data_IF_846197145344
#
_entry.id   IF_846197145344
#
_cell.length_a   1.000
_cell.length_b   1.000
_cell.length_c   1.000
_cell.angle_alpha   90.00
_cell.angle_beta   90.00
_cell.angle_gamma   90.00
#
_symmetry.space_group_name_H-M   'P 1'
#
loop_
_entity.id
_entity.type
_entity.pdbx_description
1 polymer ?
#
# COMPACT_ATOMS: atom_id res chain seq x y z
N UNK A 1 -14.46 -22.78 15.79
CA UNK A 1 -13.42 -23.17 16.68
C UNK A 1 -12.42 -24.05 16.01
N UNK A 2 -11.47 -23.87 14.93
CA UNK A 2 -11.16 -24.90 14.48
C UNK A 2 -9.68 -24.53 14.59
N UNK A 3 -9.26 -25.51 15.48
CA UNK A 3 -8.09 -25.59 15.72
C UNK A 3 -7.15 -25.28 15.22
N UNK A 4 -6.19 -24.33 15.43
CA UNK A 4 -5.21 -23.45 14.52
C UNK A 4 -4.09 -23.59 15.79
N UNK A 5 -4.15 -25.62 16.16
CA UNK A 5 -2.59 -25.54 16.85
C UNK A 5 -1.79 -26.37 14.75
N UNK A 6 -1.86 -25.00 14.55
CA UNK A 6 -0.44 -24.89 13.53
C UNK A 6 0.71 -25.01 14.32
N UNK A 7 1.60 -25.68 14.29
CA UNK A 7 2.93 -25.94 14.70
C UNK A 7 3.94 -24.77 14.61
N UNK A 8 4.71 -23.54 15.66
CA UNK A 8 4.99 -22.38 15.35
C UNK A 8 5.76 -22.63 14.49
N UNK A 9 5.43 -22.62 13.06
CA UNK A 9 6.45 -22.30 11.76
C UNK A 9 6.82 -21.07 11.80
N UNK A 10 7.79 -20.72 12.44
CA UNK A 10 8.59 -19.18 12.52
C UNK A 10 9.22 -19.22 10.96
N UNK A 11 8.95 -18.52 10.64
CA UNK A 11 9.62 -17.70 9.08
C UNK A 11 11.24 -17.24 9.07
N UNK A 12 12.02 -17.53 8.49
CA UNK A 12 13.05 -17.11 8.50
C UNK A 12 13.41 -16.43 7.04
N UNK A 13 14.35 -15.85 6.68
CA UNK A 13 14.39 -14.56 5.83
C UNK A 13 14.14 -15.58 4.29
N UNK A 14 14.53 -16.90 4.14
CA UNK A 14 14.33 -16.84 2.89
C UNK A 14 13.06 -17.42 2.52
N UNK A 15 11.93 -17.70 3.52
CA UNK A 15 10.78 -18.21 3.70
C UNK A 15 9.73 -16.90 3.57
N UNK A 16 10.55 -15.57 3.88
CA UNK A 16 10.00 -14.49 3.25
C UNK A 16 10.10 -13.63 2.15
N UNK A 17 11.70 -14.18 1.55
CA UNK A 17 11.97 -13.91 0.13
C UNK A 17 10.61 -14.68 -0.96
N UNK A 18 10.43 -15.94 -0.25
CA UNK A 18 9.59 -17.05 -1.28
C UNK A 18 8.66 -16.14 -1.11
N UNK A 19 7.75 -15.83 0.02
CA UNK A 19 6.38 -15.09 0.16
C UNK A 19 6.67 -14.22 -0.79
N UNK A 20 7.28 -12.53 -0.03
CA UNK A 20 7.35 -11.98 -0.97
C UNK A 20 7.40 -12.14 -2.85
N UNK A 21 8.07 -12.86 -3.55
CA UNK A 21 8.12 -13.43 -4.73
C UNK A 21 7.10 -13.79 -5.04
N UNK A 22 6.59 -14.67 -4.72
CA UNK A 22 5.24 -15.02 -5.17
C UNK A 22 3.43 -14.19 -4.83
N UNK A 23 3.98 -13.66 -3.71
CA UNK A 23 2.72 -12.44 -3.89
C UNK A 23 3.04 -11.55 -5.04
N UNK A 24 4.05 -11.46 -5.52
CA UNK A 24 4.02 -10.24 -6.29
C UNK A 24 3.33 -10.93 -7.95
N UNK A 25 3.99 -12.20 -8.31
CA UNK A 25 3.61 -12.83 -9.47
C UNK A 25 3.58 -14.33 -9.35
N UNK A 26 3.38 -15.50 -8.52
CA UNK A 26 3.47 -16.69 -8.21
C UNK A 26 3.57 -17.40 -9.61
N UNK A 27 2.52 -16.37 -10.57
CA UNK A 27 2.40 -17.84 -12.23
C UNK A 27 3.92 -17.84 -12.71
N UNK A 28 4.41 -16.75 -12.81
CA UNK A 28 5.80 -16.41 -13.31
C UNK A 28 7.13 -16.66 -12.61
N UNK A 29 7.10 -16.38 -10.99
CA UNK A 29 8.05 -16.60 -10.42
C UNK A 29 8.53 -18.20 -10.41
N UNK A 30 9.52 -18.07 -10.84
CA UNK A 30 10.03 -19.60 -10.60
C UNK A 30 11.17 -20.07 -9.42
N UNK A 31 11.06 -21.71 -8.64
CA UNK A 31 11.88 -21.71 -7.66
C UNK A 31 13.51 -21.57 -8.49
N UNK A 32 13.89 -21.49 -9.59
CA UNK A 32 15.25 -21.08 -9.76
C UNK A 32 15.65 -19.49 -9.79
N UNK A 33 14.36 -18.64 -10.07
CA UNK A 33 14.61 -17.54 -9.90
C UNK A 33 14.97 -16.67 -8.24
N UNK A 34 13.99 -17.40 -7.67
CA UNK A 34 14.13 -17.12 -6.13
C UNK A 34 15.71 -17.83 -5.87
N UNK A 35 16.06 -18.59 -6.27
CA UNK A 35 16.90 -19.64 -5.68
C UNK A 35 18.60 -18.64 -6.19
N UNK A 36 18.54 -18.12 -7.27
CA UNK A 36 19.87 -17.16 -7.63
C UNK A 36 19.68 -15.62 -6.47
N UNK A 37 18.67 -15.27 -6.03
CA UNK A 37 18.56 -13.80 -5.28
C UNK A 37 18.68 -14.11 -4.16
N UNK A 38 18.40 -15.52 -3.30
CA UNK A 38 18.75 -15.90 -2.03
C UNK A 38 19.91 -16.79 -1.94
N UNK A 39 20.49 -16.70 -2.95
CA UNK A 39 21.85 -17.63 -3.21
C UNK A 39 21.51 -19.16 -2.81
N UNK A 40 20.93 -20.01 -2.84
CA UNK A 40 20.61 -21.21 -2.56
C UNK A 40 20.21 -22.35 -4.02
N UNK A 41 20.18 -23.76 -3.60
CA UNK A 41 19.41 -24.47 -4.47
C UNK A 41 18.24 -24.18 -5.05
N UNK A 42 17.63 -24.59 -6.21
CA UNK A 42 16.15 -24.87 -6.66
C UNK A 42 15.26 -25.85 -6.02
N UNK A 43 16.00 -26.54 -5.42
CA UNK A 43 15.81 -27.27 -4.87
C UNK A 43 15.71 -26.81 -3.32
N UNK A 44 16.13 -26.47 -2.71
CA UNK A 44 15.92 -26.26 -1.47
C UNK A 44 14.61 -25.14 -1.13
N UNK A 45 14.16 -24.40 -2.52
CA UNK A 45 13.36 -23.35 -2.54
C UNK A 45 11.95 -24.14 -3.02
N UNK A 46 12.11 -24.96 -3.51
CA UNK A 46 11.04 -25.80 -3.89
C UNK A 46 10.44 -26.44 -2.68
N UNK A 47 11.50 -26.93 -1.63
CA UNK A 47 11.15 -27.89 -0.66
C UNK A 47 10.35 -26.65 0.88
N UNK A 48 11.13 -25.43 0.45
CA UNK A 48 10.51 -24.65 1.30
C UNK A 48 9.13 -23.90 1.09
N UNK A 49 8.70 -23.86 -0.18
CA UNK A 49 7.35 -23.83 -0.99
C UNK A 49 6.46 -24.61 -0.48
N UNK A 50 6.84 -26.42 -0.50
CA UNK A 50 6.30 -26.93 0.06
C UNK A 50 5.86 -27.13 1.45
N UNK A 51 6.55 -26.61 2.21
CA UNK A 51 6.50 -26.26 3.78
C UNK A 51 5.51 -25.19 4.32
N UNK A 52 5.54 -24.05 3.27
CA UNK A 52 4.80 -23.12 3.33
C UNK A 52 3.43 -23.02 3.21
N UNK A 53 2.87 -23.89 2.35
CA UNK A 53 1.89 -24.36 1.96
C UNK A 53 1.53 -25.83 3.01
N UNK A 54 2.31 -26.64 3.32
CA UNK A 54 1.83 -27.74 4.36
C UNK A 54 1.60 -27.30 5.84
N UNK A 55 2.51 -25.86 6.49
CA UNK A 55 1.97 -25.23 7.31
C UNK A 55 0.78 -23.94 7.25
N UNK A 56 0.02 -23.97 6.15
CA UNK A 56 -0.76 -23.13 5.97
C UNK A 56 -0.48 -21.31 5.78
N UNK A 57 0.72 -21.42 5.59
CA UNK A 57 1.21 -20.14 5.40
C UNK A 57 1.22 -19.60 4.00
N UNK A 58 0.90 -19.87 3.12
CA UNK A 58 0.45 -19.90 1.86
C UNK A 58 -0.80 -20.61 1.90
N UNK A 59 -1.58 -20.09 1.84
CA UNK A 59 -3.20 -20.28 1.78
C UNK A 59 -3.81 -20.89 0.30
N UNK A 60 -3.15 -20.35 -0.78
CA UNK A 60 -3.68 -20.67 -2.11
C UNK A 60 -2.87 -19.15 -3.28
N UNK A 61 -3.27 -19.28 -4.26
CA UNK A 61 -2.55 -18.58 -5.19
C UNK A 61 -4.17 -18.70 -6.32
N UNK A 62 -3.92 -17.22 -6.23
CA UNK A 62 -5.59 -16.56 -6.81
C UNK A 62 -5.13 -15.02 -7.67
N UNK A 63 -5.36 -15.45 -9.03
CA UNK A 63 -5.76 -14.28 -10.13
C UNK A 63 -6.43 -13.23 -9.50
N UNK A 64 -5.64 -11.89 -9.88
CA UNK A 64 -6.63 -10.95 -9.81
C UNK A 64 -7.24 -10.77 -11.03
N UNK A 65 -8.26 -10.56 -11.23
CA UNK A 65 -9.34 -10.29 -12.43
C UNK A 65 -9.65 -9.02 -12.52
N UNK A 66 -9.76 -8.52 -13.55
CA UNK A 66 -10.21 -7.33 -14.38
C UNK A 66 -11.52 -7.38 -14.62
N UNK A 67 -12.64 -7.93 -13.97
CA UNK A 67 -14.14 -7.88 -14.52
C UNK A 67 -14.53 -6.81 -15.14
N UNK A 68 -14.51 -5.45 -15.34
CA UNK A 68 -14.51 -5.18 -15.86
C UNK A 68 -14.20 -4.84 -17.34
N UNK A 69 -12.76 -5.20 -17.79
CA UNK A 69 -11.77 -5.22 -18.40
C UNK A 69 -12.80 -6.83 -19.31
N UNK A 70 -12.76 -7.60 -18.18
CA UNK A 70 -13.46 -9.02 -18.91
C UNK A 70 -14.50 -9.06 -19.85
N UNK A 71 -15.70 -8.18 -18.95
CA UNK A 71 -17.07 -8.66 -19.53
C UNK A 71 -17.72 -7.22 -19.13
N UNK A 72 -16.97 -6.45 -19.11
CA UNK A 72 -18.03 -4.91 -19.03
C UNK A 72 -18.56 -5.20 -17.19
N UNK A 73 -18.33 -5.83 -16.89
CA UNK A 73 -18.93 -6.52 -15.22
C UNK A 73 -18.66 -5.14 -14.22
N UNK A 74 -19.27 -5.03 -13.18
CA UNK A 74 -19.55 -4.33 -12.32
C UNK A 74 -19.11 -5.02 -11.19
N UNK A 75 -18.20 -4.33 -10.44
CA UNK A 75 -17.77 -4.77 -8.61
C UNK A 75 -18.11 -3.95 -8.33
N UNK A 76 -18.61 -4.64 -6.86
CA UNK A 76 -19.52 -4.02 -5.61
C UNK A 76 -19.12 -4.50 -4.49
N UNK A 77 -18.58 -3.92 -3.35
CA UNK A 77 -18.30 -4.44 -1.86
C UNK A 77 -19.71 -4.05 -0.72
N UNK A 78 -20.08 -5.26 -0.22
CA UNK A 78 -21.12 -4.88 0.33
C UNK A 78 -20.56 -5.07 1.93
N UNK A 79 -20.66 -3.82 2.54
CA UNK A 79 -20.28 -4.08 4.26
C UNK A 79 -21.32 -4.48 4.81
N UNK A 80 -21.34 -5.69 5.67
CA UNK A 80 -22.43 -6.44 6.26
C UNK A 80 -22.29 -6.55 7.59
N UNK A 81 -23.54 -6.78 8.53
CA UNK A 81 -23.48 -6.95 9.66
C UNK A 81 -23.95 -8.57 9.55
N UNK A 82 -23.18 -9.52 10.34
CA UNK A 82 -24.16 -10.60 11.11
C UNK A 82 -23.76 -10.92 12.14
N UNK A 83 -24.47 -12.33 12.88
CA UNK A 83 -24.31 -12.54 14.43
C UNK A 83 -23.00 -13.01 14.86
N UNK A 84 -22.86 -12.62 15.56
CA UNK A 84 -21.13 -12.93 16.13
C UNK A 84 -21.13 -14.69 16.27
N UNK A 85 -21.65 -15.15 16.56
CA UNK A 85 -22.02 -16.83 16.98
C UNK A 85 -21.86 -17.37 15.69
N UNK A 86 -22.27 -16.81 14.53
CA UNK A 86 -22.97 -17.17 12.63
C UNK A 86 -21.95 -16.52 11.69
N UNK A 87 -21.02 -15.73 11.86
CA UNK A 87 -20.24 -15.40 10.77
C UNK A 87 -19.40 -16.56 10.29
N UNK A 88 -19.15 -17.49 11.09
CA UNK A 88 -17.89 -18.13 10.22
C UNK A 88 -19.00 -19.11 9.35
N UNK A 89 -20.02 -19.60 9.73
CA UNK A 89 -20.62 -19.96 9.11
C UNK A 89 -21.71 -19.44 7.66
N UNK A 90 -21.73 -18.20 8.02
CA UNK A 90 -22.51 -17.21 7.17
C UNK A 90 -21.51 -17.04 6.10
N UNK A 91 -20.49 -16.84 5.79
CA UNK A 91 -19.49 -16.48 5.10
C UNK A 91 -19.19 -17.40 4.35
N UNK A 92 -19.30 -18.95 4.58
CA UNK A 92 -19.12 -19.71 3.90
C UNK A 92 -20.56 -19.83 3.07
N UNK A 93 -21.54 -19.81 3.59
CA UNK A 93 -22.90 -19.49 2.57
C UNK A 93 -23.05 -18.25 1.22
N UNK A 94 -22.48 -17.25 2.15
CA UNK A 94 -22.44 -16.04 1.09
C UNK A 94 -21.61 -16.62 -0.03
N UNK A 95 -20.12 -17.04 0.50
CA UNK A 95 -19.60 -17.66 -0.71
C UNK A 95 -19.88 -18.80 -1.74
N UNK A 96 -21.14 -19.09 -1.43
CA UNK A 96 -21.86 -20.00 -2.33
C UNK A 96 -22.79 -18.99 -3.71
N UNK A 97 -23.06 -17.93 -3.19
CA UNK A 97 -24.17 -16.79 -4.40
C UNK A 97 -23.21 -16.94 -5.49
N UNK A 98 -24.06 -16.81 -6.55
CA UNK A 98 -23.59 -16.46 -7.78
C UNK A 98 -22.99 -15.23 -7.97
N UNK A 99 -22.17 -14.68 -8.53
CA UNK A 99 -21.33 -13.72 -8.14
C UNK A 99 -20.81 -12.99 -7.36
N UNK A 100 -20.61 -13.82 -5.63
CA UNK A 100 -19.91 -13.30 -4.72
C UNK A 100 -18.24 -13.86 -5.00
N UNK A 101 -17.29 -13.15 -5.05
CA UNK A 101 -16.06 -13.45 -5.63
C UNK A 101 -14.79 -13.62 -4.22
N UNK A 102 -15.11 -12.69 -3.25
CA UNK A 102 -14.46 -12.91 -2.12
C UNK A 102 -15.24 -12.35 -0.67
N UNK A 103 -15.05 -12.92 0.55
CA UNK A 103 -16.05 -12.88 1.70
C UNK A 103 -14.34 -13.11 2.85
N UNK A 104 -15.05 -11.69 3.43
CA UNK A 104 -13.28 -11.36 4.45
C UNK A 104 -14.54 -11.81 6.12
N UNK A 105 -13.99 -11.77 6.58
CA UNK A 105 -14.41 -11.82 8.01
C UNK A 105 -13.49 -10.89 8.66
N UNK A 106 -13.99 -9.89 9.80
CA UNK A 106 -13.63 -9.06 10.01
C UNK A 106 -13.71 -8.97 12.02
N UNK A 107 -12.50 -9.03 12.48
CA UNK A 107 -12.54 -8.98 14.37
C UNK A 107 -12.55 -7.60 14.94
N UNK A 108 -14.32 -7.13 15.03
CA UNK A 108 -14.92 -6.41 15.63
C UNK A 108 -15.33 -5.08 15.24
N UNK A 109 -15.79 -3.93 15.29
CA UNK A 109 -17.10 -3.33 14.41
C UNK A 109 -19.05 -4.19 14.72
N UNK A 110 -18.74 -2.69 13.96
CA UNK A 110 -20.50 -3.69 13.46
C UNK A 110 -20.57 -3.91 12.43
N UNK A 111 -19.40 -3.46 11.67
CA UNK A 111 -19.40 -4.13 9.93
C UNK A 111 -19.00 -5.40 10.14
N UNK A 112 -18.87 -6.90 10.36
CA UNK A 112 -17.89 -7.99 10.49
C UNK A 112 -17.84 -9.19 9.25
N UNK A 113 -18.70 -8.32 8.79
CA UNK A 113 -18.29 -9.13 7.45
C UNK A 113 -17.92 -8.22 5.93
N UNK A 114 -16.96 -7.83 5.30
CA UNK A 114 -16.67 -7.72 3.66
C UNK A 114 -17.52 -8.64 2.58
N UNK A 115 -17.85 -8.51 1.57
CA UNK A 115 -19.06 -9.13 0.52
C UNK A 115 -18.13 -8.65 -1.01
N UNK A 116 -16.90 -9.13 -1.32
CA UNK A 116 -16.83 -8.87 -3.07
C UNK A 116 -17.91 -9.06 -3.75
N UNK A 117 -18.37 -8.96 -5.12
CA UNK A 117 -19.56 -9.61 -5.79
C UNK A 117 -19.35 -8.55 -6.75
N UNK A 118 -19.09 -9.23 -7.88
CA UNK A 118 -19.15 -9.19 -9.76
C UNK A 118 -20.58 -9.63 -9.92
N UNK A 119 -21.23 -8.51 -11.16
CA UNK A 119 -22.67 -8.45 -12.01
C UNK A 119 -22.47 -7.92 -13.08
N UNK A 120 -23.14 -7.92 -14.00
CA UNK A 120 -22.95 -7.61 -15.24
C UNK A 120 -23.73 -6.37 -15.24
N UNK A 121 -25.25 -6.47 -14.26
CA UNK A 121 -25.49 -4.85 -14.06
C UNK A 121 -25.79 -4.62 -12.69
N UNK A 122 -26.55 -3.41 -12.61
CA UNK A 122 -27.03 -2.61 -10.85
C UNK A 122 -28.06 -4.08 -10.72
N UNK A 123 -28.77 -5.00 -11.83
CA UNK A 123 -29.79 -5.92 -11.22
C UNK A 123 -29.05 -7.12 -10.71
N UNK A 124 -28.23 -7.69 -11.28
CA UNK A 124 -27.36 -8.56 -10.85
C UNK A 124 -27.06 -8.41 -9.06
N UNK A 125 -26.23 -6.77 -9.00
CA UNK A 125 -25.77 -6.39 -8.06
C UNK A 125 -27.20 -6.33 -7.01
N UNK A 126 -27.92 -5.80 -7.29
CA UNK A 126 -29.28 -6.26 -6.33
C UNK A 126 -30.00 -6.91 -5.79
N UNK A 127 -29.63 -8.53 -6.76
CA UNK A 127 -29.51 -9.89 -6.84
C UNK A 127 -29.13 -10.12 -5.87
N UNK A 128 -28.12 -10.02 -5.72
CA UNK A 128 -26.65 -10.62 -5.11
C UNK A 128 -27.46 -10.05 -3.46
N UNK A 129 -27.57 -8.64 -3.42
CA UNK A 129 -28.03 -8.19 -1.95
C UNK A 129 -29.51 -8.73 -1.29
N UNK A 130 -30.29 -9.09 -2.40
CA UNK A 130 -31.26 -9.35 -1.64
C UNK A 130 -30.86 -11.17 -1.46
N UNK A 131 -30.15 -11.60 -1.63
CA UNK A 131 -29.76 -12.74 -1.26
C UNK A 131 -29.20 -13.31 0.19
N UNK A 132 -27.70 -11.99 0.16
CA UNK A 132 -27.32 -11.85 1.45
C UNK A 132 -28.30 -11.70 2.39
N UNK A 133 -29.61 -10.51 2.46
CA UNK A 133 -30.36 -10.51 3.73
C UNK A 133 -31.45 -11.64 3.88
N UNK A 134 -31.64 -12.37 2.88
CA UNK A 134 -32.73 -13.93 2.86
C UNK A 134 -31.45 -14.96 3.91
N UNK A 135 -30.01 -14.78 4.07
CA UNK A 135 -29.74 -14.93 5.25
C UNK A 135 -29.25 -14.74 6.32
N UNK A 136 -30.10 -13.79 6.46
CA UNK A 136 -29.78 -12.86 7.84
C UNK A 136 -28.35 -12.29 8.02
N UNK A 137 -28.14 -11.42 7.15
CA UNK A 137 -26.82 -11.06 6.71
C UNK A 137 -27.44 -9.29 6.30
N UNK A 138 -27.42 -8.26 7.41
CA UNK A 138 -27.49 -7.13 6.69
C UNK A 138 -26.39 -5.89 6.35
N UNK A 139 -27.40 -5.49 5.28
CA UNK A 139 -26.24 -4.74 4.69
C UNK A 139 -26.08 -3.36 5.50
N UNK A 140 -24.53 -3.36 5.54
CA UNK A 140 -24.82 -1.68 6.31
C UNK A 140 -24.41 -0.46 5.31
N UNK A 141 -23.59 -0.65 4.15
CA UNK A 141 -23.40 0.02 3.07
C UNK A 141 -22.57 -0.83 1.45
N UNK A 142 -22.67 -0.12 0.30
CA UNK A 142 -22.45 -0.82 -0.47
C UNK A 142 -21.59 0.32 -1.25
N UNK A 143 -20.68 -0.05 -2.17
CA UNK A 143 -19.66 0.79 -2.96
C UNK A 143 -19.04 -0.22 -4.12
N UNK A 144 -19.67 0.37 -5.22
CA UNK A 144 -18.88 0.03 -6.85
C UNK A 144 -17.44 0.33 -6.31
N UNK A 145 -16.90 -0.65 -6.51
CA UNK A 145 -14.94 -0.87 -6.80
C UNK A 145 -15.15 -0.44 -8.17
N UNK A 146 -14.03 0.70 -8.04
CA UNK A 146 -13.69 1.51 -9.09
C UNK A 146 -11.97 0.19 -9.71
N UNK A 147 -11.53 0.68 -8.76
CA UNK A 147 -10.05 -0.18 -8.90
C UNK A 147 -9.62 -0.93 -7.54
N UNK A 148 -8.99 -1.86 -7.51
CA UNK A 148 -8.32 -2.90 -6.37
C UNK A 148 -6.71 -3.02 -7.21
N UNK A 149 -5.70 -2.75 -6.16
CA UNK A 149 -4.30 -2.73 -6.24
C UNK A 149 -4.17 -3.93 -5.10
N UNK A 150 -2.86 -4.62 -5.62
CA UNK A 150 -2.34 -5.87 -4.64
C UNK A 150 -0.82 -5.18 -4.67
N UNK A 151 -0.32 -5.52 -3.23
CA UNK A 151 1.07 -5.36 -3.84
C UNK A 151 1.80 -6.38 -2.36
N UNK A 152 2.74 -6.54 -2.86
CA UNK A 152 3.71 -7.62 -1.71
C UNK A 152 4.20 -7.07 -0.73
N UNK A 153 4.28 -7.48 0.36
CA UNK A 153 4.38 -6.95 1.86
C UNK A 153 5.88 -6.53 1.85
N UNK A 154 6.21 -5.07 1.66
CA UNK A 154 7.55 -4.86 1.34
C UNK A 154 8.61 -5.08 2.42
N UNK A 155 8.23 -5.69 4.11
CA UNK A 155 9.36 -5.97 4.96
C UNK A 155 9.89 -7.22 4.72
N UNK A 156 8.99 -7.99 3.54
CA UNK A 156 9.63 -9.50 3.31
C UNK A 156 10.55 -9.28 1.47
N UNK A 157 10.59 -8.02 1.39
CA UNK A 157 11.38 -7.76 0.32
C UNK A 157 12.71 -7.51 0.29
N UNK A 158 13.95 -6.74 -0.72
CA UNK A 158 14.99 -7.14 -0.60
C UNK A 158 15.58 -5.83 0.26
N UNK A 159 16.66 -6.49 1.13
CA UNK A 159 17.38 -5.40 1.91
C UNK A 159 17.68 -4.10 1.48
N UNK A 160 18.05 -4.34 0.29
CA UNK A 160 18.37 -3.24 -0.17
C UNK A 160 17.27 -2.77 -1.38
N UNK A 161 16.23 -3.18 -1.41
CA UNK A 161 14.91 -2.72 -1.48
C UNK A 161 14.83 -1.73 -0.57
N UNK A 162 15.75 -0.41 -0.60
CA UNK A 162 15.64 0.82 -0.04
C UNK A 162 13.59 0.74 0.33
N UNK A 163 13.39 1.14 1.55
CA UNK A 163 12.70 2.16 2.35
C UNK A 163 12.18 2.77 1.04
N UNK A 164 11.44 2.65 0.33
CA UNK A 164 9.89 3.53 0.02
C UNK A 164 9.40 4.08 1.44
N UNK A 165 10.36 4.76 2.44
CA UNK A 165 9.66 5.35 3.42
C UNK A 165 8.59 6.73 2.53
N UNK A 166 7.96 7.17 3.27
CA UNK A 166 6.56 6.98 2.69
C UNK A 166 6.11 7.49 1.34
N UNK A 167 5.24 7.18 0.34
CA UNK A 167 4.37 8.22 -0.29
C UNK A 167 4.16 9.19 0.83
N UNK A 168 4.36 10.29 0.40
CA UNK A 168 4.30 11.03 0.21
C UNK A 168 3.16 11.94 1.56
N UNK A 169 3.60 11.85 2.86
CA UNK A 169 2.35 12.27 3.82
C UNK A 169 1.74 13.89 3.74
N UNK A 170 1.17 13.94 2.44
CA UNK A 170 0.56 15.20 1.97
C UNK A 170 -0.52 15.19 2.95
N UNK A 171 -0.40 15.95 4.59
CA UNK A 171 -0.92 16.37 5.32
C UNK A 171 -1.35 17.31 5.03
N UNK A 172 -2.82 17.94 4.48
CA UNK A 172 -3.63 18.71 3.89
C UNK A 172 -4.07 19.14 5.33
N UNK A 173 -3.98 20.33 6.00
CA UNK A 173 -4.41 20.75 7.21
C UNK A 173 -5.59 21.73 6.91
N UNK A 174 -6.60 21.58 8.02
CA UNK A 174 -7.50 23.20 7.90
C UNK A 174 -7.11 24.00 7.15
N UNK A 175 -7.70 24.95 6.41
CA UNK A 175 -6.99 26.02 6.04
C UNK A 175 -6.47 26.12 4.21
N UNK A 176 -5.97 25.16 3.69
CA UNK A 176 -4.92 24.99 2.80
C UNK A 176 -3.42 24.98 3.32
N UNK A 177 -2.97 24.44 4.42
CA UNK A 177 -1.93 24.63 4.74
C UNK A 177 -1.09 22.99 4.72
N UNK A 178 0.21 23.25 3.89
CA UNK A 178 0.97 21.80 4.23
C UNK A 178 2.22 21.23 4.06
N UNK A 179 2.34 20.32 4.66
CA UNK A 179 3.49 20.09 5.10
C UNK A 179 4.38 19.01 4.19
N UNK A 180 5.40 19.06 3.88
CA UNK A 180 5.78 18.56 2.58
C UNK A 180 7.62 18.14 2.50
N UNK A 181 7.57 16.49 2.48
CA UNK A 181 9.09 16.51 2.61
C UNK A 181 9.74 16.14 1.46
N UNK A 182 10.81 17.22 1.37
CA UNK A 182 11.50 16.66 -0.26
C UNK A 182 12.50 16.36 -0.13
N UNK A 183 13.80 15.69 -0.96
CA UNK A 183 14.89 15.48 -0.83
C UNK A 183 15.87 16.17 -1.98
N UNK A 184 16.54 16.83 -1.50
CA UNK A 184 17.88 17.89 -1.71
C UNK A 184 18.20 17.56 -3.06
N UNK A 185 18.03 18.06 -3.89
CA UNK A 185 18.84 17.93 -5.65
C UNK A 185 20.57 18.14 -5.50
N UNK A 186 21.35 17.31 -6.16
CA UNK A 186 22.75 18.00 -6.06
C UNK A 186 22.56 19.17 -6.48
N UNK A 187 21.99 19.69 -7.51
CA UNK A 187 22.08 20.77 -8.71
C UNK A 187 20.95 22.00 -7.79
N UNK A 188 20.21 21.41 -6.83
CA UNK A 188 19.31 21.89 -6.19
C UNK A 188 20.04 23.67 -5.82
N UNK A 189 19.24 24.59 -6.04
CA UNK A 189 19.36 26.21 -5.78
C UNK A 189 20.12 26.31 -4.28
N UNK A 190 19.45 25.23 -3.36
CA UNK A 190 19.92 25.76 -1.50
C UNK A 190 20.85 24.33 -1.21
N UNK A 191 21.45 23.69 -1.92
CA UNK A 191 22.70 22.81 -2.15
C UNK A 191 23.93 23.22 -1.16
N UNK A 192 24.34 23.28 -0.35
CA UNK A 192 25.76 23.53 -0.02
C UNK A 192 25.49 24.83 0.74
N UNK A 193 24.33 25.49 0.59
CA UNK A 193 23.54 26.81 1.19
C UNK A 193 23.52 26.91 2.72
N UNK A 194 23.71 27.66 3.85
CA UNK A 194 22.62 27.75 5.23
C UNK A 194 21.49 28.42 4.84
N UNK A 195 20.83 28.01 6.20
CA UNK A 195 19.23 27.99 5.49
C UNK A 195 18.72 30.06 5.61
N UNK A 196 19.77 30.54 6.39
CA UNK A 196 19.86 32.20 6.47
C UNK A 196 19.85 32.47 5.32
N UNK A 197 20.87 32.20 4.29
CA UNK A 197 21.54 32.93 2.71
C UNK A 197 20.61 31.97 2.34
N UNK A 198 20.00 31.60 1.92
CA UNK A 198 18.66 30.61 1.52
C UNK A 198 17.46 31.60 1.67
N UNK A 199 16.93 31.97 2.29
CA UNK A 199 15.96 32.94 2.51
C UNK A 199 16.40 34.25 2.20
N UNK A 200 17.92 34.79 2.75
CA UNK A 200 18.08 36.55 2.50
C UNK A 200 18.29 36.26 0.44
N UNK A 201 18.48 35.32 -0.07
CA UNK A 201 18.59 35.55 -1.16
C UNK A 201 17.40 34.85 -2.01
N UNK A 202 16.33 35.08 -1.50
CA UNK A 202 15.02 34.41 -1.96
C UNK A 202 14.63 32.99 -2.55
N UNK A 203 15.94 32.11 -2.27
CA UNK A 203 15.93 30.81 -2.68
C UNK A 203 14.45 30.25 -1.95
N UNK A 204 14.57 30.30 -0.52
CA UNK A 204 13.42 29.68 0.55
C UNK A 204 12.12 31.37 0.23
N UNK A 205 10.59 30.67 -0.30
CA UNK A 205 10.19 32.13 -0.26
C UNK A 205 9.47 32.00 1.12
N UNK A 206 9.31 33.47 1.46
CA UNK A 206 8.95 34.16 2.43
C UNK A 206 7.69 33.61 3.53
N UNK A 207 6.48 32.43 2.92
CA UNK A 207 5.98 31.59 3.96
C UNK A 207 6.60 29.98 4.02
N UNK A 208 7.38 30.08 3.41
CA UNK A 208 8.27 28.18 4.04
C UNK A 208 9.00 28.29 5.27
N UNK A 209 8.72 26.97 5.94
CA UNK A 209 8.65 26.65 7.32
C UNK A 209 9.81 25.55 6.82
N UNK A 210 11.05 25.68 7.20
CA UNK A 210 12.04 23.99 7.50
C UNK A 210 11.23 23.76 8.91
N UNK A 211 11.41 22.79 8.69
CA UNK A 211 10.49 21.94 10.26
C UNK A 211 12.01 20.86 10.66
N UNK A 212 12.07 20.16 9.56
CA UNK A 212 12.98 19.32 10.24
C UNK A 212 13.65 18.84 8.85
N UNK A 213 15.50 18.74 9.28
CA UNK A 213 16.01 17.86 8.39
C UNK A 213 16.66 16.82 8.95
N UNK A 214 16.47 15.85 7.75
CA UNK A 214 17.09 14.28 8.11
C UNK A 214 17.94 13.98 7.08
N UNK A 215 19.19 13.62 7.70
CA UNK A 215 20.98 13.12 7.09
C UNK A 215 21.43 12.34 8.15
N UNK A 216 22.26 11.52 7.09
CA UNK A 216 22.43 9.77 7.35
C UNK A 216 21.82 9.13 8.49
N UNK A 217 20.43 8.91 8.65
CA UNK A 217 19.88 8.76 9.70
C UNK A 217 19.62 9.40 10.48
N UNK A 218 19.61 11.05 11.23
CA UNK A 218 19.85 12.14 11.81
C UNK A 218 19.23 13.09 11.75
N UNK A 219 18.11 13.18 12.65
CA UNK A 219 17.02 14.83 12.66
C UNK A 219 18.24 15.83 13.53
N UNK A 220 18.04 16.41 12.69
CA UNK A 220 18.70 17.83 12.58
C UNK A 220 17.71 18.54 12.66
N UNK A 221 17.69 19.73 13.84
CA UNK A 221 16.82 20.70 13.90
C UNK A 221 17.43 21.98 13.08
N UNK A 222 16.54 22.33 12.09
CA UNK A 222 16.99 23.80 11.74
C UNK A 222 17.23 24.91 12.77
N UNK A 223 18.36 25.24 12.24
CA UNK A 223 18.99 26.93 12.75
C UNK A 223 19.28 27.77 11.48
N UNK A 224 19.22 29.01 11.91
CA UNK A 224 19.67 30.09 10.21
C UNK A 224 21.19 29.48 9.39
N UNK A 225 22.02 29.41 10.87
CA UNK A 225 23.56 28.83 10.35
C UNK A 225 23.22 27.31 9.74
N UNK A 226 21.93 26.37 9.49
CA UNK A 226 22.45 25.12 9.37
C UNK A 226 22.25 24.88 7.60
N UNK A 227 23.30 24.05 7.26
CA UNK A 227 23.63 23.93 5.76
C UNK A 227 23.04 22.78 5.57
N UNK A 228 22.29 22.57 4.09
CA UNK A 228 21.63 22.24 3.73
C UNK A 228 22.88 21.26 2.47
N UNK A 229 22.50 19.84 2.34
CA UNK A 229 23.28 19.35 1.88
C UNK A 229 22.55 18.40 0.63
N UNK A 230 23.32 18.39 -0.43
CA UNK A 230 22.85 16.99 -1.53
C UNK A 230 22.19 16.24 -0.88
N UNK A 231 20.75 15.29 -0.76
CA UNK A 231 20.10 13.96 -0.47
C UNK A 231 19.95 14.26 0.64
N UNK A 232 19.93 15.59 1.55
CA UNK A 232 19.02 15.48 2.41
C UNK A 232 17.83 15.57 2.52
N UNK A 233 16.81 14.93 3.00
CA UNK A 233 15.46 14.98 3.28
C UNK A 233 14.81 16.08 3.92
N UNK A 234 14.59 16.58 3.33
CA UNK A 234 14.13 17.96 4.19
C UNK A 234 12.27 18.45 4.59
N UNK A 235 11.90 18.01 5.53
CA UNK A 235 10.40 18.54 6.11
C UNK A 235 10.26 19.95 5.62
N UNK A 236 9.30 20.51 5.11
CA UNK A 236 8.56 21.82 4.46
C UNK A 236 7.17 21.96 5.60
N UNK A 237 7.07 23.08 5.64
CA UNK A 237 5.61 23.81 5.95
C UNK A 237 5.68 24.97 4.76
N UNK A 238 4.30 24.88 3.98
CA UNK A 238 3.83 25.76 3.42
C UNK A 238 2.46 26.07 3.79
N UNK A 239 1.98 27.43 4.36
CA UNK A 239 0.35 27.66 4.61
C UNK A 239 -0.25 28.08 3.38
N UNK A 240 0.19 28.33 2.41
CA UNK A 240 -0.67 28.66 1.08
C UNK A 240 -0.78 27.52 0.01
N UNK A 241 -1.68 26.75 -0.34
CA UNK A 241 -1.79 25.59 -1.73
C UNK A 241 -0.20 25.45 -1.88
N UNK A 242 0.24 24.58 -1.68
CA UNK A 242 1.52 23.96 -2.29
C UNK A 242 2.14 23.79 -4.02
N UNK A 243 1.45 25.08 -4.67
CA UNK A 243 2.31 25.46 -5.71
C UNK A 243 3.70 24.76 -5.87
N UNK A 244 4.27 24.48 -7.12
CA UNK A 244 5.80 24.85 -7.31
C UNK A 244 6.96 25.59 -6.32
N UNK A 245 6.48 27.00 -5.96
CA UNK A 245 7.29 27.81 -5.47
C UNK A 245 7.77 27.42 -4.04
N UNK A 246 7.43 26.61 -3.44
CA UNK A 246 7.86 26.56 -2.16
C UNK A 246 8.78 25.28 -2.12
N UNK A 247 8.88 24.36 -3.11
CA UNK A 247 9.99 23.24 -3.61
C UNK A 247 11.09 24.24 -4.62
N UNK A 248 10.60 25.19 -5.08
CA UNK A 248 11.54 24.96 -6.10
C UNK A 248 13.23 25.36 -5.80
N UNK A 249 13.56 26.32 -4.18
CA UNK A 249 14.83 26.42 -4.07
C UNK A 249 15.19 24.61 -3.48
N UNK A 250 14.34 23.30 -3.34
CA UNK A 250 14.79 22.17 -3.12
C UNK A 250 15.05 21.38 -4.36
N UNK A 251 14.50 21.94 -6.07
CA UNK A 251 14.24 20.90 -7.14
C UNK A 251 15.85 21.45 -7.94
N UNK A 252 16.20 20.47 -8.42
CA UNK A 252 17.25 20.72 -9.84
C UNK A 252 16.38 21.09 -11.10
N UNK A 253 17.03 21.99 -11.86
CA UNK A 253 16.80 22.80 -13.10
C UNK A 253 15.91 21.98 -14.17
N UNK A 254 15.76 20.62 -14.23
CA UNK A 254 14.76 20.20 -14.83
C UNK A 254 13.93 19.46 -14.01
N UNK A 255 12.59 19.95 -13.70
CA UNK A 255 11.89 19.73 -13.15
C UNK A 255 11.30 18.46 -13.58
N UNK A 256 11.95 17.27 -13.55
CA UNK A 256 11.48 15.94 -14.07
C UNK A 256 10.05 15.37 -13.03
N UNK A 257 9.40 15.38 -13.99
CA UNK A 257 7.60 15.06 -13.73
C UNK A 257 7.91 13.38 -13.57
N UNK A 258 7.71 12.47 -12.47
CA UNK A 258 7.17 11.36 -12.13
C UNK A 258 5.63 10.95 -12.04
N UNK A 259 5.10 11.94 -12.44
CA UNK A 259 3.80 11.74 -13.06
C UNK A 259 3.33 11.23 -14.37
N UNK A 260 3.69 9.90 -13.97
CA UNK A 260 2.53 9.12 -15.48
C UNK A 260 1.44 9.09 -14.71
N UNK A 261 1.15 10.77 -15.89
CA UNK A 261 -0.73 10.11 -15.64
C UNK A 261 -1.18 9.28 -16.19
N UNK A 262 -1.67 8.18 -15.30
CA UNK A 262 -2.03 6.61 -15.88
C UNK A 262 -4.07 7.24 -15.94
N UNK A 263 -4.18 7.05 -17.37
CA UNK A 263 -5.47 7.06 -17.67
C UNK A 263 -6.03 5.55 -17.15
#
# INVERSE_FOLDING_TARGET
MTDRTGGDYRLDEIDRRIVYALMGDARNTSAPAIAEEVSVSPATIRNRIAKLEEHGVIEGYHATVDFERAEGSLMNLFLCHAPFDEVEGLARRVGTVPGVVNVRELMGGRMNLHVLAVGTDTSDLRRIGRELEKMNVEIEDEFLLQNEHTFPYAPYGPADGHRREPLTDYISLTGGAEVVEVTVHEDAPIAGRTLEEADADGVLDEHTLVIAIERDDDVITPHGDTEIRPYDVVTVFSPTDADEPALRGFRGPDGDVGSTRVH
#
